data_IF_220075364969
#
_entry.id   IF_220075364969
#
_cell.length_a   1.000
_cell.length_b   1.000
_cell.length_c   1.000
_cell.angle_alpha   90.00
_cell.angle_beta   90.00
_cell.angle_gamma   90.00
#
_symmetry.space_group_name_H-M   'P 1'
#
loop_
_entity.id
_entity.type
_entity.pdbx_description
1 polymer ?
#
# COMPACT_ATOMS: atom_id res chain seq x y z
N UNK A 1 2.53 -11.96 -20.92
CA UNK A 1 2.08 -10.55 -20.20
C UNK A 1 0.83 -10.72 -19.93
N UNK A 2 0.44 -9.77 -18.48
CA UNK A 2 -0.36 -8.84 -17.97
C UNK A 2 -1.62 -8.39 -18.70
N UNK A 3 -2.19 -8.35 -19.51
CA UNK A 3 -3.32 -7.20 -20.34
C UNK A 3 -3.72 -6.46 -19.86
N UNK A 4 -4.08 -5.10 -19.65
CA UNK A 4 -4.37 -4.02 -18.85
C UNK A 4 -5.83 -3.53 -19.62
N UNK A 5 -6.36 -3.34 -18.93
CA UNK A 5 -7.65 -2.31 -19.87
C UNK A 5 -7.56 -0.58 -19.55
N UNK A 6 -8.39 0.11 -20.30
CA UNK A 6 -8.55 1.36 -20.27
C UNK A 6 -8.91 1.73 -19.00
N UNK A 7 -8.06 2.89 -17.99
CA UNK A 7 -9.01 2.98 -16.40
C UNK A 7 -10.06 3.56 -16.20
N UNK A 8 -11.10 2.77 -16.05
CA UNK A 8 -12.92 3.26 -16.47
C UNK A 8 -12.85 4.35 -15.64
N UNK A 9 -13.62 5.39 -15.97
CA UNK A 9 -14.12 6.61 -15.42
C UNK A 9 -15.19 6.57 -14.30
N UNK A 10 -15.97 5.58 -14.33
CA UNK A 10 -16.58 4.93 -12.71
C UNK A 10 -16.62 3.76 -12.63
N UNK A 11 -15.41 3.11 -11.55
CA UNK A 11 -15.18 2.05 -11.65
C UNK A 11 -16.46 0.84 -10.88
N UNK A 12 -17.27 1.53 -10.06
CA UNK A 12 -18.93 0.40 -10.24
C UNK A 12 -19.41 0.95 -11.95
N UNK A 13 -19.68 -0.06 -12.70
CA UNK A 13 -20.48 0.30 -14.24
C UNK A 13 -22.55 0.83 -13.86
N UNK A 14 -22.64 0.58 -15.05
CA UNK A 14 -24.39 0.99 -14.47
C UNK A 14 -25.18 -0.65 -13.92
N UNK A 15 -24.98 -1.65 -14.04
CA UNK A 15 -25.20 -2.76 -14.06
C UNK A 15 -25.05 -2.80 -11.83
N UNK A 16 -24.47 -2.06 -11.53
CA UNK A 16 -23.78 -1.75 -10.31
C UNK A 16 -22.62 -2.94 -9.69
N UNK A 17 -21.69 -3.45 -10.66
CA UNK A 17 -21.00 -4.53 -10.95
C UNK A 17 -19.43 -3.09 -11.15
N UNK A 18 -18.76 -4.00 -10.12
CA UNK A 18 -17.13 -3.80 -10.01
C UNK A 18 -16.35 -3.93 -11.88
N UNK A 19 -15.63 -3.01 -12.23
CA UNK A 19 -14.73 -3.27 -13.31
C UNK A 19 -13.33 -4.24 -12.87
N UNK A 20 -13.38 -5.32 -13.45
CA UNK A 20 -12.39 -6.24 -13.04
C UNK A 20 -11.38 -6.71 -13.75
N UNK A 21 -9.98 -6.57 -13.39
CA UNK A 21 -8.61 -6.76 -13.89
C UNK A 21 -7.91 -5.57 -13.94
N UNK A 22 -6.69 -5.48 -14.51
CA UNK A 22 -5.78 -4.66 -14.66
C UNK A 22 -5.89 -2.82 -15.44
N UNK A 23 -5.76 -2.28 -14.66
CA UNK A 23 -5.64 -0.44 -15.60
C UNK A 23 -4.69 -0.36 -16.16
N UNK A 24 -4.61 0.70 -17.19
CA UNK A 24 -3.48 1.62 -17.27
C UNK A 24 -3.83 2.89 -17.23
N UNK A 25 -4.82 3.12 -16.11
CA UNK A 25 -4.10 4.17 -15.31
C UNK A 25 -5.25 4.46 -14.23
N UNK A 26 -5.52 5.30 -13.52
CA UNK A 26 -6.47 5.33 -12.26
C UNK A 26 -7.90 5.40 -12.74
N UNK A 27 -8.53 4.96 -11.47
CA UNK A 27 -10.21 5.03 -11.81
C UNK A 27 -10.32 6.52 -11.37
N UNK A 28 -11.43 7.54 -12.07
CA UNK A 28 -11.79 8.56 -11.46
C UNK A 28 -12.42 8.52 -10.48
N UNK A 29 -13.47 8.05 -10.17
CA UNK A 29 -14.47 7.43 -9.38
C UNK A 29 -14.27 6.03 -9.05
N UNK A 30 -14.80 5.45 -7.73
CA UNK A 30 -15.13 4.24 -6.90
C UNK A 30 -16.64 4.02 -7.32
N UNK A 31 -17.51 5.20 -6.97
CA UNK A 31 -19.38 5.11 -7.13
C UNK A 31 -19.77 3.82 -6.31
N UNK A 32 -19.22 3.86 -4.99
CA UNK A 32 -19.63 2.39 -4.21
C UNK A 32 -21.09 2.64 -4.28
N UNK A 33 -22.02 3.70 -3.63
CA UNK A 33 -23.22 3.81 -4.02
C UNK A 33 -23.88 3.06 -4.82
N UNK A 34 -23.19 3.15 -5.87
CA UNK A 34 -23.69 2.39 -7.17
C UNK A 34 -23.80 0.58 -7.13
N UNK A 35 -22.65 0.29 -6.16
CA UNK A 35 -22.93 -1.18 -6.51
C UNK A 35 -23.75 -2.41 -5.39
N UNK A 36 -24.29 -3.25 -6.62
CA UNK A 36 -25.41 -3.87 -6.20
C UNK A 36 -24.52 -5.37 -5.31
N UNK A 37 -24.31 -4.83 -3.97
CA UNK A 37 -23.76 -5.41 -2.88
C UNK A 37 -24.76 -7.32 -2.56
N UNK A 38 -24.61 -7.94 -3.09
CA UNK A 38 -25.49 -9.20 -2.48
C UNK A 38 -25.02 -9.54 -1.30
N UNK A 39 -25.30 -10.72 -0.49
CA UNK A 39 -24.99 -11.72 0.48
C UNK A 39 -24.31 -12.96 -0.05
N UNK A 40 -23.63 -14.13 1.10
CA UNK A 40 -23.77 -15.25 0.26
C UNK A 40 -24.78 -16.34 -0.35
N UNK A 41 -26.20 -15.48 -0.11
CA UNK A 41 -27.34 -16.51 -0.79
C UNK A 41 -27.54 -15.86 -2.02
N UNK A 42 -27.10 -14.56 -2.56
CA UNK A 42 -27.44 -13.74 -3.70
C UNK A 42 -28.68 -12.90 -3.45
N UNK A 43 -29.22 -12.60 -2.41
CA UNK A 43 -30.04 -11.80 -1.57
C UNK A 43 -29.48 -10.03 -1.02
N UNK A 44 -29.99 -9.20 -2.05
CA UNK A 44 -29.28 -8.03 -1.82
C UNK A 44 -29.22 -7.36 0.10
N UNK A 45 -27.82 -7.41 -0.23
CA UNK A 45 -27.02 -6.72 0.98
C UNK A 45 -27.79 -5.49 1.58
N UNK A 46 -28.44 -5.58 3.05
CA UNK A 46 -28.95 -4.38 3.20
C UNK A 46 -27.95 -3.43 3.70
N UNK A 47 -28.63 -1.65 3.91
CA UNK A 47 -27.68 -0.70 3.65
C UNK A 47 -26.47 -0.58 4.71
N UNK A 48 -26.74 -1.27 5.63
CA UNK A 48 -25.75 -1.47 7.10
C UNK A 48 -24.84 -2.75 6.74
N UNK A 49 -25.46 -3.40 6.02
CA UNK A 49 -23.93 -4.84 5.47
C UNK A 49 -23.21 -3.65 4.83
N UNK A 50 -23.70 -3.32 3.75
CA UNK A 50 -23.27 -2.43 2.73
C UNK A 50 -22.35 -1.27 3.28
N UNK A 51 -22.86 -0.34 4.09
CA UNK A 51 -21.82 0.36 4.29
C UNK A 51 -21.02 -0.27 5.69
N UNK A 52 -21.23 -1.12 6.23
CA UNK A 52 -19.93 -1.68 7.02
C UNK A 52 -19.23 -2.39 6.82
N UNK A 53 -19.14 -3.36 5.60
CA UNK A 53 -18.70 -4.21 5.13
C UNK A 53 -17.37 -3.81 3.99
N UNK A 54 -17.61 -2.20 3.73
CA UNK A 54 -16.73 -1.13 3.30
C UNK A 54 -15.70 -1.16 4.00
N UNK A 55 -13.97 -1.18 3.32
CA UNK A 55 -12.68 -0.71 3.64
C UNK A 55 -12.17 -0.24 2.86
N UNK A 56 -11.05 0.75 3.23
CA UNK A 56 -10.40 1.61 3.05
C UNK A 56 -9.23 1.90 3.62
N UNK A 57 -8.29 1.74 2.53
CA UNK A 57 -6.38 1.96 3.51
C UNK A 57 -6.04 2.97 2.25
N UNK A 58 -4.94 3.63 3.04
CA UNK A 58 -4.22 4.42 2.13
C UNK A 58 -2.90 4.45 3.17
N UNK A 59 -1.64 4.15 2.30
CA UNK A 59 -0.63 3.82 3.45
C UNK A 59 1.11 4.65 1.92
N UNK A 60 1.51 5.49 2.71
CA UNK A 60 2.59 6.56 2.08
C UNK A 60 3.93 5.58 2.67
N UNK A 61 5.06 4.94 2.09
CA UNK A 61 6.19 5.09 2.45
C UNK A 61 7.30 5.64 1.84
N UNK A 62 7.95 6.58 2.67
CA UNK A 62 9.47 7.64 2.44
C UNK A 62 10.37 7.07 3.15
N UNK A 63 11.62 6.76 1.89
CA UNK A 63 12.85 6.48 2.19
C UNK A 63 13.62 7.51 1.92
N UNK A 64 14.33 8.29 2.57
CA UNK A 64 15.40 9.15 2.73
C UNK A 64 16.89 8.27 2.50
N UNK A 65 17.79 9.20 2.89
CA UNK A 65 19.24 8.60 3.01
C UNK A 65 19.23 8.62 4.36
N UNK A 66 18.53 8.69 5.22
CA UNK A 66 18.42 8.57 6.86
C UNK A 66 17.59 8.01 7.36
N UNK A 67 16.69 8.06 6.73
CA UNK A 67 15.24 7.70 7.54
C UNK A 67 14.58 6.61 6.79
N UNK A 68 13.42 5.88 7.38
CA UNK A 68 11.72 5.21 6.86
C UNK A 68 11.27 5.96 7.16
N UNK A 69 10.19 6.41 6.67
CA UNK A 69 9.07 7.41 7.38
C UNK A 69 7.66 6.59 6.46
N UNK A 70 6.94 5.64 7.11
CA UNK A 70 6.04 5.08 7.05
C UNK A 70 4.72 5.59 7.86
N UNK A 71 3.47 6.18 6.74
CA UNK A 71 2.12 6.83 7.04
C UNK A 71 0.71 5.67 6.61
N UNK A 72 0.24 5.56 7.76
CA UNK A 72 -1.19 4.89 7.30
C UNK A 72 -2.21 5.63 7.95
N UNK A 73 -3.49 5.95 7.05
CA UNK A 73 -4.91 5.80 7.13
C UNK A 73 -5.85 4.57 6.82
N UNK A 74 -6.52 4.09 8.10
CA UNK A 74 -6.90 3.53 7.25
C UNK A 74 -8.85 3.04 8.05
N UNK A 75 -9.34 3.22 7.43
CA UNK A 75 -11.04 3.31 7.78
C UNK A 75 -11.82 2.17 6.87
N UNK A 76 -12.03 1.44 8.36
CA UNK A 76 -13.21 0.02 8.38
C UNK A 76 -14.63 0.36 9.03
N UNK A 77 -14.94 1.68 8.90
CA UNK A 77 -16.03 2.29 9.11
C UNK A 77 -16.72 2.56 10.55
N UNK A 78 -16.61 1.64 10.92
CA UNK A 78 -16.88 1.83 12.63
C UNK A 78 -15.69 1.96 13.54
N UNK A 79 -14.39 1.97 12.99
CA UNK A 79 -13.31 2.44 13.33
C UNK A 79 -12.01 3.05 12.30
N UNK A 80 -11.63 4.52 12.72
CA UNK A 80 -10.86 4.74 11.65
C UNK A 80 -9.21 4.48 12.90
N UNK A 81 -8.21 4.22 11.75
CA UNK A 81 -6.69 4.21 12.62
C UNK A 81 -5.85 4.66 12.02
N UNK A 82 -4.71 5.21 12.24
CA UNK A 82 -3.80 5.82 11.40
C UNK A 82 -2.17 5.46 12.65
N UNK A 83 -1.13 5.20 12.02
CA UNK A 83 -0.20 5.55 12.18
C UNK A 83 1.10 6.47 11.74
N UNK A 84 2.09 6.74 12.02
CA UNK A 84 2.93 7.80 11.50
C UNK A 84 4.47 7.14 12.27
N UNK A 85 5.43 6.50 12.02
CA UNK A 85 6.74 6.00 12.46
C UNK A 85 7.33 6.64 11.26
N UNK A 86 8.70 7.34 12.42
CA UNK A 86 9.90 7.20 11.88
C UNK A 86 10.74 6.09 12.26
N UNK A 87 11.84 5.63 11.38
CA UNK A 87 13.02 4.79 11.57
C UNK A 87 14.36 5.38 11.01
N UNK A 88 14.88 5.78 12.07
CA UNK A 88 16.68 5.85 11.94
C UNK A 88 17.39 4.83 11.18
N UNK A 89 17.82 5.01 10.50
CA UNK A 89 18.57 3.89 9.52
C UNK A 89 19.77 3.76 10.20
N UNK A 90 20.23 4.54 10.34
CA UNK A 90 21.87 4.55 11.10
C UNK A 90 21.99 4.14 12.56
N UNK A 91 20.98 4.93 13.57
CA UNK A 91 21.04 4.11 14.91
C UNK A 91 20.41 2.94 14.80
N UNK A 92 19.58 2.63 13.60
CA UNK A 92 18.57 1.41 14.14
C UNK A 92 17.26 1.47 15.03
N UNK A 93 16.74 3.10 15.02
CA UNK A 93 16.37 3.04 15.98
C UNK A 93 14.29 3.49 15.21
N UNK A 94 13.07 2.92 15.90
CA UNK A 94 12.06 3.22 15.80
C UNK A 94 11.33 4.11 16.74
N UNK A 95 10.34 5.41 15.93
CA UNK A 95 9.78 5.90 17.04
C UNK A 95 8.52 5.82 15.94
N UNK A 96 7.51 5.95 16.89
CA UNK A 96 5.52 5.92 16.26
C UNK A 96 5.44 6.90 17.40
N UNK A 97 3.73 7.34 16.36
CA UNK A 97 2.38 8.00 16.82
C UNK A 97 1.58 7.03 16.21
N UNK A 98 0.54 6.65 17.14
CA UNK A 98 -0.80 6.20 16.81
C UNK A 98 -2.17 7.08 17.02
N UNK A 99 -2.94 6.42 16.08
CA UNK A 99 -4.44 7.37 16.51
C UNK A 99 -5.54 6.45 16.38
N UNK A 100 -6.19 5.91 16.94
CA UNK A 100 -7.95 4.99 17.34
C UNK A 100 -9.01 6.79 17.51
N UNK A 101 -9.55 6.41 16.13
CA UNK A 101 -11.04 6.75 16.21
C UNK A 101 -12.46 5.87 15.99
N UNK A 102 -13.24 5.98 16.74
CA UNK A 102 -14.47 5.32 16.46
C UNK A 102 -15.53 6.01 15.69
N UNK A 103 -16.29 5.23 14.76
CA UNK A 103 -17.21 5.62 13.73
C UNK A 103 -16.09 6.80 12.42
N UNK A 104 -17.07 8.03 12.91
CA UNK A 104 -16.27 8.83 11.88
C UNK A 104 -15.94 9.95 12.44
N UNK A 105 -15.58 9.80 13.53
CA UNK A 105 -14.75 11.35 14.99
C UNK A 105 -13.59 11.23 14.22
N UNK A 106 -13.20 12.72 14.14
CA UNK A 106 -11.77 12.88 13.83
C UNK A 106 -11.51 12.62 13.03
N UNK A 107 -11.65 12.15 11.15
CA UNK A 107 -11.33 11.82 9.87
C UNK A 107 -12.53 12.75 9.17
N UNK A 108 -11.81 12.07 8.01
CA UNK A 108 -12.48 11.98 6.57
C UNK A 108 -11.61 11.10 5.67
N UNK A 109 -12.20 10.30 5.34
CA UNK A 109 -11.80 9.68 4.06
C UNK A 109 -12.22 9.67 2.55
N UNK A 110 -11.62 9.50 1.08
CA UNK A 110 -12.06 10.11 0.34
C UNK A 110 -13.06 9.08 -0.54
N UNK A 111 -13.67 9.73 -1.36
CA UNK A 111 -14.24 8.79 -2.18
C UNK A 111 -13.89 7.88 -3.58
N UNK A 112 -12.79 8.61 -3.81
CA UNK A 112 -12.02 8.35 -5.14
C UNK A 112 -10.40 8.53 -4.64
N UNK A 113 -9.71 7.26 -5.62
CA UNK A 113 -8.52 7.31 -5.02
C UNK A 113 -7.30 8.45 -6.97
N UNK A 114 -8.49 9.58 -7.42
CA UNK A 114 -8.05 10.52 -8.19
C UNK A 114 -8.20 11.78 -7.66
N UNK A 115 -9.33 11.78 -6.87
CA UNK A 115 -8.86 13.04 -6.44
C UNK A 115 -9.83 13.36 -5.01
N UNK A 116 -9.68 13.85 -3.98
CA UNK A 116 -10.13 14.21 -2.87
C UNK A 116 -9.29 14.28 -1.76
N UNK A 117 -9.62 13.90 -0.48
CA UNK A 117 -9.04 14.47 0.76
C UNK A 117 -9.23 13.31 1.83
N UNK A 118 -8.00 12.36 3.01
CA UNK A 118 -8.33 11.92 3.95
C UNK A 118 -7.64 12.51 5.07
N UNK A 119 -7.65 12.85 5.71
CA UNK A 119 -6.84 13.13 6.98
C UNK A 119 -8.14 12.66 8.21
N UNK A 120 -6.86 12.38 9.64
CA UNK A 120 -7.32 12.06 10.35
C UNK A 120 -6.31 12.83 11.36
N UNK A 121 -6.76 12.54 13.17
CA UNK A 121 -5.63 13.26 13.98
C UNK A 121 -5.83 14.59 14.32
N UNK A 122 -6.90 15.42 14.28
CA UNK A 122 -7.23 16.73 14.13
C UNK A 122 -6.54 17.63 12.84
N UNK A 123 -6.57 16.75 11.35
CA UNK A 123 -5.67 16.96 10.25
C UNK A 123 -4.46 17.07 10.75
N UNK A 124 -3.59 16.19 11.11
CA UNK A 124 -2.55 16.31 11.74
C UNK A 124 -1.93 15.28 10.70
N UNK A 125 -2.66 14.29 10.24
CA UNK A 125 -1.84 13.24 9.26
C UNK A 125 -2.91 13.74 8.14
N UNK A 126 -2.70 14.05 6.74
CA UNK A 126 -3.60 14.34 5.93
C UNK A 126 -3.01 13.58 4.64
N UNK A 127 -3.68 12.87 3.61
CA UNK A 127 -3.69 12.83 2.37
C UNK A 127 -4.04 13.66 1.45
N UNK A 128 -3.83 14.02 0.32
CA UNK A 128 -4.82 14.63 -0.81
C UNK A 128 -3.79 14.39 -2.23
N UNK A 129 -5.56 14.12 -2.71
CA UNK A 129 -4.81 13.54 -3.88
C UNK A 129 -5.56 14.71 -4.97
N UNK A 130 -4.81 14.84 -6.37
CA UNK A 130 -4.97 16.29 -7.12
C UNK A 130 -4.81 15.43 -8.38
N UNK A 131 -5.74 15.27 -9.12
CA UNK A 131 -5.48 14.53 -10.75
C UNK A 131 -4.97 13.31 -10.29
N UNK A 132 -4.48 12.78 -9.57
CA UNK A 132 -3.96 11.05 -9.61
C UNK A 132 -2.46 11.45 -9.25
N UNK A 133 -2.38 12.54 -8.31
CA UNK A 133 -1.12 13.17 -7.96
C UNK A 133 -1.42 13.28 -6.36
N UNK A 134 -0.66 12.59 -5.57
CA UNK A 134 -0.81 12.84 -3.94
C UNK A 134 0.31 13.38 -3.60
N UNK A 135 -0.01 14.41 -2.14
CA UNK A 135 0.25 15.20 -1.07
C UNK A 135 0.29 14.63 -0.09
N UNK A 136 1.46 14.42 1.12
CA UNK A 136 1.09 14.26 2.25
C UNK A 136 1.42 14.88 3.11
N UNK A 137 0.36 15.30 4.26
CA UNK A 137 0.71 16.47 5.00
C UNK A 137 1.13 15.58 6.27
N UNK A 138 1.56 16.26 7.15
CA UNK A 138 2.18 15.76 8.42
C UNK A 138 2.63 16.69 9.29
N UNK A 139 2.08 16.69 10.47
CA UNK A 139 2.28 17.71 11.66
C UNK A 139 2.03 17.30 13.02
N UNK A 140 3.32 16.52 13.64
CA UNK A 140 3.39 15.79 14.58
C UNK A 140 4.44 16.60 15.40
N UNK A 141 4.72 16.04 16.47
CA UNK A 141 5.53 16.70 17.34
C UNK A 141 7.02 15.93 17.17
N UNK A 142 7.12 14.76 16.59
CA UNK A 142 8.35 13.90 16.41
C UNK A 142 8.68 14.10 14.49
N UNK A 143 7.76 14.54 13.69
CA UNK A 143 7.72 14.79 12.17
C UNK A 143 6.78 15.86 12.03
N UNK A 144 7.26 16.99 10.87
CA UNK A 144 6.64 17.93 10.16
C UNK A 144 6.76 17.58 8.52
N UNK A 145 5.92 18.12 7.88
CA UNK A 145 6.15 17.44 6.08
C UNK A 145 4.87 18.59 5.57
N UNK A 146 5.59 18.67 4.07
CA UNK A 146 4.82 19.25 3.08
C UNK A 146 4.89 18.44 1.64
N UNK A 147 4.65 17.44 1.36
CA UNK A 147 5.37 16.95 0.65
C UNK A 147 4.71 16.33 -0.57
N UNK A 148 5.19 16.56 -1.66
CA UNK A 148 4.42 16.09 -3.34
C UNK A 148 4.66 14.65 -3.44
N UNK A 149 4.40 13.78 -4.14
CA UNK A 149 4.71 12.48 -4.57
C UNK A 149 4.54 12.82 -6.04
N UNK A 150 5.52 12.36 -6.80
CA UNK A 150 6.04 13.03 -8.54
C UNK A 150 6.11 11.56 -9.13
N UNK A 151 5.57 10.87 -9.58
CA UNK A 151 5.86 10.03 -10.83
C UNK A 151 6.89 10.55 -12.11
N UNK A 152 7.77 9.73 -11.93
CA UNK A 152 8.50 10.14 -13.36
C UNK A 152 7.47 10.39 -14.54
N UNK A 153 7.81 10.70 -15.57
CA UNK A 153 7.23 11.18 -17.13
C UNK A 153 6.63 9.95 -17.76
N UNK A 154 5.28 9.71 -18.11
CA UNK A 154 4.93 8.48 -19.09
C UNK A 154 4.92 7.25 -17.64
N UNK A 155 5.20 7.55 -16.47
CA UNK A 155 5.15 6.70 -15.35
C UNK A 155 3.61 6.46 -14.77
N UNK A 156 3.24 5.16 -14.89
CA UNK A 156 1.99 4.59 -15.02
C UNK A 156 1.95 4.03 -13.09
N UNK A 157 0.47 4.32 -12.84
CA UNK A 157 0.74 3.56 -11.27
C UNK A 157 0.29 1.83 -11.58
N UNK A 158 0.59 0.93 -10.85
CA UNK A 158 -0.45 -0.57 -10.97
C UNK A 158 -1.71 -0.23 -9.91
N UNK A 159 -2.67 -0.32 -11.10
CA UNK A 159 -4.12 -0.26 -10.48
C UNK A 159 -4.94 -1.90 -10.79
N UNK A 160 -5.22 -2.23 -10.08
CA UNK A 160 -6.34 -3.55 -10.70
C UNK A 160 -7.11 -3.81 -9.43
N UNK A 161 -8.37 -4.26 -9.89
CA UNK A 161 -9.50 -5.14 -9.29
C UNK A 161 -9.85 -6.31 -9.47
N UNK A 162 -9.83 -7.30 -8.52
CA UNK A 162 -10.16 -8.66 -8.50
C UNK A 162 -11.53 -9.23 -7.52
N UNK A 163 -12.14 -9.87 -7.57
CA UNK A 163 -13.08 -10.59 -7.41
C UNK A 163 -12.75 -11.34 -5.83
N UNK A 164 -13.34 -10.52 -4.36
CA UNK A 164 -12.87 -11.49 -3.47
C UNK A 164 -14.13 -11.57 -2.28
N UNK A 165 -13.93 -13.16 -2.18
CA UNK A 165 -14.83 -13.71 -1.46
C UNK A 165 -16.13 -14.42 -2.56
N UNK A 166 -17.19 -14.27 -1.87
CA UNK A 166 -18.13 -14.51 -2.92
C UNK A 166 -19.22 -13.54 -3.46
N UNK A 167 -18.99 -12.37 -3.11
CA UNK A 167 -19.96 -11.13 -3.49
C UNK A 167 -18.78 -9.76 -2.90
N UNK A 168 -17.42 -10.19 -2.78
CA UNK A 168 -16.88 -8.85 -2.33
C UNK A 168 -16.13 -8.57 -3.66
N UNK A 169 -15.00 -7.25 -3.58
CA UNK A 169 -14.15 -7.46 -4.30
C UNK A 169 -12.88 -6.15 -3.77
N UNK A 170 -11.67 -6.09 -4.24
CA UNK A 170 -10.75 -5.91 -3.94
C UNK A 170 -10.29 -4.89 -5.06
N UNK A 171 -9.79 -3.59 -4.55
CA UNK A 171 -9.18 -2.28 -5.30
C UNK A 171 -8.07 -2.50 -5.18
N UNK A 172 -6.87 -2.44 -6.16
CA UNK A 172 -5.56 -1.85 -5.09
C UNK A 172 -5.12 -0.48 -6.29
N UNK A 173 -4.21 0.14 -6.09
CA UNK A 173 -3.55 1.34 -6.95
C UNK A 173 -2.24 1.70 -6.03
N UNK A 174 -1.30 1.33 -6.34
CA UNK A 174 0.25 1.24 -5.97
C UNK A 174 1.09 2.02 -6.97
N UNK A 175 2.05 2.69 -5.94
CA UNK A 175 3.05 3.79 -7.53
C UNK A 175 4.34 4.05 -6.56
N UNK A 176 5.42 3.13 -6.98
CA UNK A 176 6.61 2.97 -5.76
C UNK A 176 7.69 4.48 -6.66
N UNK A 177 8.57 4.04 -5.63
CA UNK A 177 10.08 5.02 -6.22
C UNK A 177 9.43 6.17 -6.74
N UNK A 178 8.43 6.96 -6.42
CA UNK A 178 7.96 8.69 -6.78
C UNK A 178 9.16 9.22 -6.41
N UNK A 179 8.89 10.23 -7.21
CA UNK A 179 9.84 11.93 -6.20
C UNK A 179 9.38 12.38 -5.36
N UNK A 180 10.04 12.40 -4.56
CA UNK A 180 9.27 13.56 -3.50
C UNK A 180 10.05 14.45 -3.10
N UNK A 181 9.53 15.82 -3.21
CA UNK A 181 9.24 17.62 -3.31
C UNK A 181 8.93 18.14 -2.17
N UNK A 182 8.95 18.97 -1.71
CA UNK A 182 8.21 19.71 -0.36
C UNK A 182 9.11 20.21 0.26
N UNK A 183 9.00 19.95 2.04
CA UNK A 183 9.55 20.36 2.98
C UNK A 183 9.22 18.78 3.87
N UNK A 184 10.57 18.61 4.83
CA UNK A 184 10.53 17.64 5.64
C UNK A 184 11.41 17.93 6.66
N UNK A 185 10.76 17.62 8.12
CA UNK A 185 11.61 17.93 9.55
C UNK A 185 11.46 16.84 9.91
N UNK A 186 12.28 16.08 10.82
CA UNK A 186 11.98 14.80 11.89
C UNK A 186 12.75 15.89 12.91
N UNK A 187 12.45 15.75 14.40
CA UNK A 187 12.75 16.03 15.61
C UNK A 187 13.30 17.45 15.39
N UNK A 188 12.68 18.49 14.20
CA UNK A 188 13.16 19.83 13.96
C UNK A 188 14.08 19.67 13.23
N UNK A 189 14.82 18.82 12.81
CA UNK A 189 15.85 18.72 11.60
C UNK A 189 15.11 18.66 10.41
N UNK A 190 15.75 19.63 9.87
CA UNK A 190 15.42 18.99 8.26
C UNK A 190 16.18 18.52 7.61
N UNK A 191 15.40 17.15 6.86
CA UNK A 191 15.28 16.61 5.81
C UNK A 191 15.76 16.78 4.48
N UNK A 192 17.18 16.27 3.59
CA UNK A 192 17.14 16.48 2.31
C UNK A 192 15.97 15.49 1.57
N UNK A 193 15.47 15.71 0.71
CA UNK A 193 14.80 14.77 -0.31
C UNK A 193 15.30 14.77 -1.64
N UNK A 194 16.38 15.14 -1.59
CA UNK A 194 16.91 14.97 -3.17
C UNK A 194 17.42 13.80 -3.80
N UNK A 195 17.64 12.67 -2.59
CA UNK A 195 17.62 11.06 -2.90
C UNK A 195 16.79 10.43 -2.05
N UNK A 196 15.60 10.78 -1.68
CA UNK A 196 14.24 10.87 -1.24
C UNK A 196 13.45 10.17 -2.44
N UNK A 197 12.66 8.70 -2.11
CA UNK A 197 11.75 7.94 -2.72
C UNK A 197 10.60 7.48 -1.85
N UNK A 198 9.59 7.76 -2.34
CA UNK A 198 8.19 7.29 -1.93
C UNK A 198 7.21 6.13 -2.78
N UNK A 199 6.67 5.30 -1.94
CA UNK A 199 5.46 4.58 -2.33
C UNK A 199 4.38 5.13 -1.62
N UNK A 200 3.25 5.22 -2.74
CA UNK A 200 1.54 5.62 -2.27
C UNK A 200 1.29 3.86 -2.76
N UNK A 201 0.15 3.88 -1.69
CA UNK A 201 -0.54 2.41 -2.22
C UNK A 201 -1.80 2.63 -1.29
N UNK A 202 -2.77 2.25 -2.05
CA UNK A 202 -4.36 2.99 -2.08
C UNK A 202 -4.83 1.74 -2.05
N UNK A 203 -5.73 0.82 -1.56
CA UNK A 203 -6.72 0.00 -0.91
C UNK A 203 -8.01 0.32 -0.89
N UNK A 204 -9.04 -0.52 -1.36
CA UNK A 204 -10.49 -0.33 -1.49
C UNK A 204 -11.42 -1.68 -1.59
N UNK A 205 -12.44 -1.88 -1.07
CA UNK A 205 -13.65 -2.79 -1.41
C UNK A 205 -13.86 -3.63 -0.20
N UNK A 206 -15.16 -4.55 -0.64
CA UNK A 206 -15.64 -5.62 0.04
C UNK A 206 -14.83 -6.51 0.22
N UNK A 207 -13.53 -6.66 1.28
CA UNK A 207 -12.66 -7.48 1.51
C UNK A 207 -13.28 -8.69 2.43
N UNK A 208 -12.56 -9.23 2.72
CA UNK A 208 -13.01 -10.95 3.59
C UNK A 208 -13.33 -10.68 4.87
N UNK A 209 -14.21 -10.88 5.97
CA UNK A 209 -14.18 -10.84 7.32
C UNK A 209 -12.70 -11.28 7.77
N UNK A 210 -12.39 -11.83 7.40
CA UNK A 210 -10.71 -12.28 7.83
C UNK A 210 -10.11 -12.28 6.64
N UNK A 211 -9.02 -12.07 6.63
CA UNK A 211 -7.62 -11.63 5.80
C UNK A 211 -6.12 -11.70 5.83
N UNK A 212 -5.15 -12.37 5.64
CA UNK A 212 -3.84 -12.28 5.66
C UNK A 212 -3.11 -12.35 4.23
N UNK A 213 -2.32 -11.57 4.69
CA UNK A 213 -1.52 -11.15 3.39
C UNK A 213 -0.29 -11.06 4.00
N UNK A 214 0.91 -11.50 3.07
CA UNK A 214 2.26 -11.03 3.55
C UNK A 214 2.22 -9.55 2.08
N UNK A 215 3.23 -9.11 2.07
CA UNK A 215 3.79 -7.94 1.37
C UNK A 215 5.49 -7.72 1.76
N UNK A 216 5.54 -7.04 0.29
CA UNK A 216 7.35 -6.25 -0.07
C UNK A 216 7.35 -5.13 -0.23
N UNK A 217 7.87 -3.93 -0.17
CA UNK A 217 7.95 -2.54 -1.06
C UNK A 217 8.94 -1.93 -0.75
N UNK A 218 10.02 -1.67 -1.86
CA UNK A 218 11.12 -1.02 -2.10
C UNK A 218 10.95 0.59 -2.92
N UNK A 219 11.42 1.34 -2.28
CA UNK A 219 11.81 2.89 -2.75
C UNK A 219 12.76 3.13 -2.94
N UNK A 220 13.65 2.94 -3.56
CA UNK A 220 14.98 2.93 -4.01
C UNK A 220 15.52 3.89 -5.23
N UNK A 221 16.75 5.00 -5.21
CA UNK A 221 17.77 5.09 -6.17
C UNK A 221 19.02 4.97 -5.76
N UNK A 222 19.62 4.22 -6.44
CA UNK A 222 20.93 3.50 -6.80
C UNK A 222 21.01 3.92 -8.49
N UNK A 223 22.60 4.58 -8.37
CA UNK A 223 23.15 5.16 -9.65
C UNK A 223 22.85 5.84 -10.57
N UNK A 224 21.57 6.19 -10.25
CA UNK A 224 20.91 6.92 -10.84
C UNK A 224 19.63 6.42 -11.63
N UNK A 225 19.30 4.98 -11.29
CA UNK A 225 18.90 4.17 -11.31
C UNK A 225 17.14 4.45 -10.05
N UNK A 226 16.06 4.40 -10.27
CA UNK A 226 15.24 4.66 -9.71
C UNK A 226 14.20 3.30 -9.19
N UNK A 227 14.86 2.69 -8.66
CA UNK A 227 14.19 1.41 -8.75
C UNK A 227 12.47 1.29 -7.71
N UNK A 228 11.53 0.85 -7.98
CA UNK A 228 10.20 0.84 -7.11
C UNK A 228 10.02 -0.49 -7.35
N UNK A 229 9.17 -1.66 -5.66
CA UNK A 229 8.88 -2.45 -6.06
C UNK A 229 7.66 -2.81 -5.20
N UNK A 230 6.65 -3.51 -5.97
CA UNK A 230 5.51 -3.79 -4.81
C UNK A 230 5.38 -5.85 -5.12
N UNK A 231 5.33 -6.25 -4.39
CA UNK A 231 4.99 -7.51 -4.33
C UNK A 231 3.93 -8.13 -2.93
N UNK A 232 3.07 -8.87 -3.11
CA UNK A 232 1.79 -9.45 -2.19
C UNK A 232 1.35 -10.62 -2.62
N UNK A 233 1.24 -11.38 -1.85
CA UNK A 233 0.42 -12.43 -1.45
C UNK A 233 -0.63 -12.29 -0.54
N UNK A 234 -2.13 -12.89 -0.82
CA UNK A 234 -3.22 -13.30 0.07
C UNK A 234 -3.89 -12.44 0.01
N UNK A 235 -4.13 -10.60 -0.42
CA UNK A 235 -5.24 -9.83 -0.37
C UNK A 235 -6.16 -10.40 -1.50
N UNK A 236 -5.23 -10.67 -2.95
CA UNK A 236 -6.29 -10.73 -3.63
C UNK A 236 -6.22 -12.84 -4.09
N UNK A 237 -7.34 -13.12 -3.45
CA UNK A 237 -7.34 -14.47 -3.51
C UNK A 237 -8.10 -15.39 -4.68
N UNK A 238 -8.15 -14.47 -5.38
CA UNK A 238 -9.17 -15.30 -6.70
C UNK A 238 -7.94 -15.10 -7.80
N UNK A 239 -6.99 -14.91 -8.01
CA UNK A 239 -5.67 -15.48 -8.47
C UNK A 239 -5.07 -14.33 -9.43
N UNK A 240 -6.06 -12.59 -9.03
CA UNK A 240 -5.57 -11.69 -9.28
C UNK A 240 -3.63 -11.51 -8.84
N UNK A 241 -3.26 -10.90 -9.51
CA UNK A 241 -1.94 -10.22 -9.03
C UNK A 241 -1.53 -8.69 -9.02
N UNK A 242 -1.39 -7.93 -7.66
CA UNK A 242 -0.61 -6.74 -7.80
C UNK A 242 0.92 -6.35 -7.44
N UNK A 243 1.35 -7.27 -8.37
CA UNK A 243 2.72 -7.07 -8.45
C UNK A 243 3.42 -6.76 -9.87
N UNK A 244 4.65 -5.71 -9.06
CA UNK A 244 5.06 -5.16 -10.35
C UNK A 244 6.67 -4.36 -9.51
N UNK A 245 7.46 -4.35 -10.95
CA UNK A 245 8.28 -3.66 -10.45
C UNK A 245 8.43 -1.76 -11.27
N UNK A 246 8.96 -1.71 -10.82
CA UNK A 246 9.02 -0.13 -11.45
C UNK A 246 10.67 0.05 -11.91
N UNK A 247 11.61 0.66 -12.64
CA UNK A 247 12.32 1.05 -13.46
C UNK A 247 12.81 2.45 -13.62
N UNK A 248 13.04 3.35 -13.18
CA UNK A 248 12.93 4.81 -14.16
C UNK A 248 11.70 4.94 -14.47
N UNK A 249 10.40 5.16 -13.75
CA UNK A 249 9.22 4.79 -13.86
C UNK A 249 8.74 4.35 -14.87
N UNK A 250 8.98 2.87 -15.79
CA UNK A 250 8.93 1.86 -16.60
C UNK A 250 8.34 1.03 -15.29
N UNK A 251 6.65 0.47 -15.95
CA UNK A 251 5.85 0.10 -14.98
C UNK A 251 6.13 -1.79 -15.77
N UNK A 252 6.97 -2.60 -15.19
CA UNK A 252 6.71 -4.38 -14.89
C UNK A 252 5.72 -4.99 -14.22
N UNK A 253 4.61 -5.79 -15.09
CA UNK A 253 3.74 -6.16 -14.00
C UNK A 253 4.26 -7.72 -14.03
N UNK A 254 4.26 -7.82 -12.39
CA UNK A 254 5.12 -9.03 -12.35
C UNK A 254 3.92 -10.42 -11.71
N UNK A 255 4.58 -12.08 -12.04
CA UNK A 255 3.41 -12.98 -11.75
C UNK A 255 3.29 -13.12 -10.19
N UNK A 256 2.17 -13.92 -9.29
CA UNK A 256 2.28 -14.34 -7.71
C UNK A 256 3.81 -14.43 -7.40
N UNK A 257 3.75 -14.67 -5.98
CA UNK A 257 4.99 -14.35 -5.40
C UNK A 257 4.39 -15.40 -4.54
N UNK A 258 5.45 -15.98 -3.36
CA UNK A 258 5.79 -17.40 -2.66
C UNK A 258 6.46 -16.61 -1.51
N UNK A 259 5.92 -16.13 0.23
CA UNK A 259 7.20 -15.78 0.94
C UNK A 259 7.09 -16.78 1.58
N UNK A 260 8.37 -17.47 2.04
CA UNK A 260 8.69 -18.35 3.10
C UNK A 260 9.64 -17.62 3.54
N UNK A 261 8.99 -17.90 5.11
CA UNK A 261 9.34 -16.85 6.52
C UNK A 261 9.30 -17.97 7.90
N UNK A 262 9.86 -17.74 8.90
CA UNK A 262 9.70 -18.21 10.24
C UNK A 262 8.65 -16.90 11.30
N UNK A 263 7.72 -17.59 11.29
CA UNK A 263 6.76 -16.41 12.15
C UNK A 263 7.07 -16.42 14.02
N UNK A 264 8.21 -17.68 14.42
CA UNK A 264 8.75 -17.94 15.54
C UNK A 264 9.92 -17.01 15.51
N UNK A 265 10.92 -17.75 14.97
CA UNK A 265 12.14 -16.99 14.90
C UNK A 265 12.25 -15.76 13.67
N UNK A 266 11.81 -14.70 13.90
CA UNK A 266 11.69 -13.47 12.80
C UNK A 266 12.58 -12.77 12.69
N UNK A 267 13.78 -13.28 12.55
CA UNK A 267 14.99 -12.39 12.51
C UNK A 267 16.03 -13.18 11.28
N UNK A 268 15.31 -14.32 11.36
CA UNK A 268 15.88 -15.75 10.13
C UNK A 268 14.90 -14.64 8.66
N UNK A 269 16.23 -15.05 7.67
CA UNK A 269 15.93 -14.37 6.39
C UNK A 269 14.52 -14.89 5.72
N UNK A 270 13.83 -13.87 5.01
CA UNK A 270 12.27 -13.96 4.65
C UNK A 270 13.34 -14.78 2.60
N UNK A 271 12.42 -15.62 2.15
CA UNK A 271 12.68 -15.70 0.97
C UNK A 271 11.64 -15.97 -0.20
N UNK A 272 11.72 -14.99 -1.17
CA UNK A 272 10.37 -14.23 -1.88
C UNK A 272 10.56 -14.83 -3.37
N UNK A 273 10.06 -15.64 -3.87
CA UNK A 273 10.24 -16.46 -5.42
C UNK A 273 8.51 -16.50 -5.83
N UNK A 274 8.87 -16.36 -7.17
CA UNK A 274 7.95 -16.84 -8.31
C UNK A 274 8.04 -17.78 -9.17
N UNK A 275 6.98 -18.05 -9.14
CA UNK A 275 6.50 -20.07 -9.95
C UNK A 275 6.94 -19.51 -11.31
N UNK A 276 6.99 -18.67 -11.72
CA UNK A 276 7.60 -18.69 -12.83
C UNK A 276 9.24 -18.75 -12.98
N UNK A 277 10.47 -18.44 -11.77
CA UNK A 277 11.36 -18.22 -11.70
C UNK A 277 11.57 -16.65 -12.25
N UNK A 278 10.93 -15.55 -12.36
CA UNK A 278 11.47 -14.18 -12.39
C UNK A 278 12.12 -13.52 -11.05
N UNK A 279 11.50 -14.13 -10.40
CA UNK A 279 11.79 -13.01 -8.77
C UNK A 279 12.83 -14.60 -7.62
N UNK A 280 13.83 -14.23 -7.44
CA UNK A 280 14.51 -14.60 -6.29
C UNK A 280 15.24 -13.52 -5.40
N UNK A 281 14.55 -13.04 -4.23
CA UNK A 281 14.64 -12.23 -3.28
C UNK A 281 15.17 -12.96 -1.75
N UNK A 282 15.98 -12.75 -1.07
CA UNK A 282 16.31 -12.46 0.07
C UNK A 282 15.81 -11.22 0.68
N UNK A 283 14.99 -11.44 1.79
CA UNK A 283 14.85 -10.14 2.90
C UNK A 283 15.27 -10.87 3.67
N UNK A 284 16.43 -9.79 4.63
CA UNK A 284 17.03 -9.69 5.87
C UNK A 284 16.04 -8.44 6.84
N UNK A 285 16.02 -9.02 7.75
CA UNK A 285 15.64 -7.97 8.76
C UNK A 285 16.32 -7.41 9.84
N UNK A 286 15.95 -5.92 9.56
CA UNK A 286 16.94 -5.28 10.86
C UNK A 286 15.64 -4.67 11.96
N UNK A 287 14.65 -4.52 11.25
CA UNK A 287 13.62 -3.96 12.59
C UNK A 287 12.42 -4.41 12.73
N UNK A 288 11.51 -3.85 13.35
CA UNK A 288 10.10 -4.38 13.03
C UNK A 288 9.26 -2.98 13.97
N UNK A 289 8.49 -3.00 13.25
CA UNK A 289 6.96 -1.80 14.15
C UNK A 289 5.87 -2.99 14.13
N UNK A 290 5.61 -3.55 15.44
CA UNK A 290 5.03 -4.43 15.08
C UNK A 290 3.18 -4.13 16.59
N UNK A 291 2.37 -4.56 15.94
CA UNK A 291 1.01 -4.32 16.04
C UNK A 291 0.15 -5.34 16.63
N UNK A 292 -0.25 -5.38 17.91
CA UNK A 292 -1.69 -6.87 18.46
C UNK A 292 -2.87 -6.50 18.82
N UNK A 293 -3.58 -6.21 18.50
CA UNK A 293 -5.28 -6.08 18.73
C UNK A 293 -6.37 -7.11 18.82
N UNK A 294 -6.99 -6.87 19.85
CA UNK A 294 -7.97 -8.29 20.15
C UNK A 294 -9.23 -7.41 20.81
N UNK A 295 -10.22 -7.08 19.91
CA UNK A 295 -11.02 -6.17 20.61
C UNK A 295 -12.71 -6.88 20.43
N UNK A 296 -12.17 -8.19 20.70
CA UNK A 296 -13.74 -9.45 20.15
C UNK A 296 -13.39 -10.00 18.64
N UNK A 297 -14.54 -8.39 18.45
CA UNK A 297 -15.27 -8.89 17.18
C UNK A 297 -13.71 -8.09 16.10
N UNK A 298 -12.88 -7.45 16.87
CA UNK A 298 -11.88 -6.99 15.71
C UNK A 298 -10.60 -7.64 16.37
N UNK A 299 -10.03 -8.09 15.48
CA UNK A 299 -8.36 -8.77 15.55
C UNK A 299 -7.45 -7.94 14.43
N UNK A 300 -5.86 -7.90 14.71
CA UNK A 300 -5.03 -7.38 13.87
C UNK A 300 -3.81 -8.32 14.85
N UNK A 301 -3.10 -8.60 14.22
CA UNK A 301 -1.47 -9.47 14.05
C UNK A 301 -0.97 -8.89 12.98
N UNK A 302 -0.30 -7.51 13.23
CA UNK A 302 0.61 -6.63 11.85
C UNK A 302 2.00 -6.65 12.43
N UNK A 303 2.63 -6.89 11.87
CA UNK A 303 4.05 -6.63 11.74
C UNK A 303 4.62 -6.36 10.33
N UNK A 304 5.53 -4.87 10.32
CA UNK A 304 5.78 -4.41 9.07
C UNK A 304 7.16 -4.50 9.65
N UNK A 305 8.22 -5.69 9.19
CA UNK A 305 9.89 -5.14 9.16
C UNK A 305 10.25 -4.23 8.11
N UNK A 306 11.59 -4.06 8.58
CA UNK A 306 12.61 -2.64 7.98
C UNK A 306 13.87 -3.80 7.39
N UNK A 307 14.39 -3.67 6.57
CA UNK A 307 15.32 -4.97 5.96
C UNK A 307 16.02 -4.44 4.97
N UNK A 308 16.71 -5.17 4.48
CA UNK A 308 17.42 -5.32 3.00
C UNK A 308 17.16 -6.50 2.38
N UNK A 309 16.59 -6.54 0.87
CA UNK A 309 16.59 -6.95 0.27
C UNK A 309 18.12 -7.41 -0.45
N UNK A 310 18.21 -8.11 -0.83
CA UNK A 310 19.18 -9.01 -1.90
C UNK A 310 18.26 -10.38 -3.09
N UNK A 311 19.35 -10.00 -4.20
CA UNK A 311 18.57 -10.95 -4.94
C UNK A 311 18.47 -10.64 -6.60
N UNK A 312 17.57 -11.55 -7.14
CA UNK A 312 17.37 -11.20 -8.77
C UNK A 312 15.97 -11.04 -9.25
N UNK A 313 15.37 -9.82 -10.22
CA UNK A 313 13.77 -9.76 -10.53
C UNK A 313 14.12 -9.92 -12.26
N UNK A 314 13.91 -10.03 -12.51
CA UNK A 314 13.54 -10.04 -14.45
C UNK A 314 12.83 -9.49 -14.59
N UNK A 315 12.74 -8.43 -15.56
CA UNK A 315 11.32 -7.92 -15.73
C UNK A 315 10.77 -8.10 -17.42
N UNK A 316 10.02 -6.83 -18.02
CA UNK A 316 9.07 -8.00 -18.63
C UNK A 316 9.75 -7.98 -20.01
N UNK A 317 10.90 -7.63 -20.18
CA UNK A 317 11.54 -7.85 -21.31
C UNK A 317 12.87 -8.30 -21.28
N UNK A 318 12.51 -8.76 -20.32
CA UNK A 318 13.80 -10.20 -19.84
C UNK A 318 15.18 -9.44 -19.32
N UNK A 319 15.27 -8.42 -19.33
CA UNK A 319 16.21 -7.61 -18.41
C UNK A 319 16.25 -8.05 -17.17
N UNK A 320 17.33 -8.60 -16.48
CA UNK A 320 17.68 -8.72 -14.40
C UNK A 320 18.61 -8.01 -14.27
N UNK A 321 17.71 -7.36 -13.06
CA UNK A 321 17.68 -6.30 -12.35
C UNK A 321 18.35 -6.86 -10.84
N UNK A 322 19.92 -6.72 -10.47
CA UNK A 322 20.29 -7.44 -9.28
C UNK A 322 19.87 -6.71 -8.33
N UNK A 323 19.48 -6.99 -7.03
CA UNK A 323 18.99 -6.16 -5.53
C UNK A 323 20.14 -6.75 -4.78
N UNK A 324 21.34 -5.64 -4.06
CA UNK A 324 22.31 -5.71 -3.46
C UNK A 324 21.94 -5.08 -2.37
N UNK A 325 21.90 -5.34 -1.37
CA UNK A 325 21.39 -5.00 0.06
C UNK A 325 20.58 -3.49 -0.06
N UNK A 326 19.76 -4.12 -0.70
CA UNK A 326 18.32 -2.70 -0.95
C UNK A 326 17.51 -2.46 0.40
N UNK A 327 17.36 -1.34 0.77
CA UNK A 327 16.45 -1.41 2.13
C UNK A 327 14.94 -0.90 1.53
N UNK A 328 14.49 -1.54 2.51
CA UNK A 328 12.75 -1.75 1.86
C UNK A 328 11.77 -2.12 3.14
N UNK A 329 10.91 -2.32 3.34
CA UNK A 329 9.49 -3.12 3.83
C UNK A 329 9.07 -4.75 3.54
N UNK A 330 9.33 -5.41 4.35
CA UNK A 330 8.03 -6.72 4.23
C UNK A 330 6.99 -6.78 5.35
N UNK A 331 6.02 -7.15 5.46
CA UNK A 331 4.77 -7.27 6.13
C UNK A 331 4.51 -9.00 6.46
N UNK A 332 3.97 -8.89 7.89
CA UNK A 332 2.96 -10.38 7.80
C UNK A 332 1.69 -10.02 8.58
N UNK A 333 0.63 -10.10 8.27
CA UNK A 333 -0.50 -9.26 8.57
C UNK A 333 -1.42 -10.40 8.95
N UNK A 334 -2.57 -10.68 9.97
CA UNK A 334 -3.75 -10.92 9.63
C UNK A 334 -4.77 -10.22 10.65
N UNK A 335 -6.22 -9.32 9.79
CA UNK A 335 -6.92 -8.92 10.05
C UNK A 335 -8.57 -9.61 10.28
N UNK A 336 -9.02 -9.41 11.22
CA UNK A 336 -10.36 -9.77 11.03
C UNK A 336 -11.04 -8.85 11.55
N UNK A 337 -11.93 -8.10 10.84
CA UNK A 337 -13.00 -6.30 10.38
C UNK A 337 -13.54 -7.14 11.40
#
# INVERSE_FOLDING_TARGET
MIETNPAPHSFIDSNGQPTIGHFDGIPKHLNIEKFDYRNSMDAKANPWQKHFHYKQFQFVSIVTETHIIGVAIVDIRYLGSAFCYVYDIQNNELEECSWLRPFGFDKQVTSSPFEGITHIAGQRIGFYIENGQWKVLLNTKLIKGKICLEPESESLPMAMCSPTGYSGWTYTQKHNALKVTGSLEINQQPISLEQARAGYDFSAGYMRRETSWRWASINAKSNNTNIGLNLAAGVNETGGCENVLWVNGTRHLLNAVQFTFSRKDTDLPWQITSQDGRINLTFTPLNKRSEKLNLWLLKSNFRQFIGHFSGSIQDNDSVTHQLDNVLGLTEDHFARW
#
